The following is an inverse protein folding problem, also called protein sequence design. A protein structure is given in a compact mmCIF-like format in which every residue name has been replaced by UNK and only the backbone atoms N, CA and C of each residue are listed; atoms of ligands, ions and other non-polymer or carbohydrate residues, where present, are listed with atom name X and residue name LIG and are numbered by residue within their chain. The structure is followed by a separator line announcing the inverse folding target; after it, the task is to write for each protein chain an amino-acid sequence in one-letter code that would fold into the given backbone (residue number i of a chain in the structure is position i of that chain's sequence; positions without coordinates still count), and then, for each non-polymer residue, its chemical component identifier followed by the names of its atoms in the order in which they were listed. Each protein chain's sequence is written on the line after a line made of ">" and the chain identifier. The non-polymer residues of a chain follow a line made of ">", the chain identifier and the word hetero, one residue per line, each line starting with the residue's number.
data_IF_114898809762
#
_entry.id   IF_114898809762
#
_cell.length_a   1.000
_cell.length_b   1.000
_cell.length_c   1.000
_cell.angle_alpha   90.00
_cell.angle_beta   90.00
_cell.angle_gamma   90.00
#
_symmetry.space_group_name_H-M   'P 1'
#
loop_
_entity.id
_entity.type
_entity.pdbx_description
1 polymer ?
#
# COMPACT_ATOMS: atom_id res chain seq x y z
N UNK A 1 2.01 -1.57 8.67
CA UNK A 1 1.97 -0.80 7.83
C UNK A 1 0.49 -0.38 7.60
N UNK A 2 0.36 0.87 8.06
CA UNK A 2 -1.09 2.11 7.76
C UNK A 2 -0.22 2.79 6.26
N UNK A 3 -0.61 3.19 5.22
CA UNK A 3 -0.16 3.87 4.76
C UNK A 3 -0.20 5.29 5.37
N UNK A 4 0.71 6.06 5.30
CA UNK A 4 0.79 7.54 5.71
C UNK A 4 0.51 8.19 4.60
N UNK A 5 -0.27 9.15 4.48
CA UNK A 5 -0.73 10.10 3.36
C UNK A 5 -1.42 9.71 2.04
N UNK A 6 -2.49 8.63 2.89
CA UNK A 6 -3.10 8.22 1.83
C UNK A 6 -4.33 8.79 0.92
N UNK A 7 -4.62 8.68 -0.24
CA UNK A 7 -5.52 9.58 -0.78
C UNK A 7 -6.25 8.44 -1.47
N UNK A 8 -7.69 8.54 -1.15
CA UNK A 8 -9.10 7.74 -1.27
C UNK A 8 -9.98 8.62 -2.59
N UNK A 9 -9.90 7.58 -3.66
CA UNK A 9 -10.86 8.45 -4.27
C UNK A 9 -12.17 7.49 -4.35
N UNK A 10 -13.12 8.28 -4.23
CA UNK A 10 -14.88 7.28 -3.66
C UNK A 10 -15.85 7.05 -5.30
N UNK A 11 -15.80 6.20 -5.62
CA UNK A 11 -16.30 5.98 -7.01
C UNK A 11 -17.98 5.17 -6.99
N UNK A 12 -18.42 6.03 -7.07
CA UNK A 12 -19.73 5.91 -7.24
C UNK A 12 -20.40 4.73 -8.69
N UNK A 13 -20.94 3.69 -8.62
CA UNK A 13 -21.26 2.93 -9.90
C UNK A 13 -22.54 3.07 -10.20
N UNK A 14 -22.61 2.30 -11.20
CA UNK A 14 -24.34 2.04 -11.42
C UNK A 14 -25.14 3.49 -11.47
N UNK A 15 -24.60 4.66 -11.89
CA UNK A 15 -25.48 5.87 -12.26
C UNK A 15 -26.47 5.61 -13.52
N UNK A 16 -26.30 5.11 -14.09
CA UNK A 16 -27.63 4.48 -15.41
C UNK A 16 -28.57 4.08 -14.07
N UNK A 17 -28.85 3.46 -13.30
CA UNK A 17 -29.75 2.65 -12.41
C UNK A 17 -30.19 4.10 -11.19
N UNK A 18 -29.68 5.42 -11.55
CA UNK A 18 -30.46 6.46 -10.55
C UNK A 18 -30.69 7.87 -11.98
N UNK A 19 -31.80 8.68 -11.21
CA UNK A 19 -32.12 10.06 -11.88
C UNK A 19 -31.02 11.19 -11.48
N UNK A 20 -30.61 11.91 -12.21
CA UNK A 20 -29.56 12.87 -12.12
C UNK A 20 -29.53 13.55 -10.67
N UNK A 21 -30.70 13.96 -10.49
CA UNK A 21 -30.70 14.44 -9.08
C UNK A 21 -30.87 13.85 -7.60
N UNK A 22 -30.83 12.26 -7.59
CA UNK A 22 -30.71 11.38 -6.94
C UNK A 22 -29.19 11.20 -6.71
N UNK A 23 -28.68 10.94 -7.82
CA UNK A 23 -27.09 10.65 -8.02
C UNK A 23 -26.57 12.06 -7.24
N UNK A 24 -26.64 13.05 -7.47
CA UNK A 24 -26.29 14.70 -6.56
C UNK A 24 -26.64 14.31 -5.21
N UNK A 25 -27.70 14.38 -4.70
CA UNK A 25 -28.22 13.96 -2.96
C UNK A 25 -27.21 12.93 -2.79
N UNK A 26 -26.77 11.91 -3.16
CA UNK A 26 -26.29 10.44 -2.75
C UNK A 26 -24.62 11.04 -2.64
N UNK A 27 -24.45 11.78 -3.56
CA UNK A 27 -23.07 12.38 -3.39
C UNK A 27 -22.92 13.28 -2.60
N UNK A 28 -23.71 13.96 -2.05
CA UNK A 28 -23.60 14.59 -0.87
C UNK A 28 -23.85 14.60 0.58
N UNK A 29 -24.49 13.39 0.47
CA UNK A 29 -24.30 12.60 1.57
C UNK A 29 -23.55 11.88 2.06
N UNK A 30 -23.13 11.15 1.23
CA UNK A 30 -21.79 10.00 1.27
C UNK A 30 -20.61 10.90 1.66
N UNK A 31 -20.52 12.40 0.87
CA UNK A 31 -19.64 13.19 1.51
C UNK A 31 -19.35 13.55 2.60
N UNK A 32 -20.45 14.16 3.13
CA UNK A 32 -21.10 14.74 4.21
C UNK A 32 -20.90 13.77 5.29
N UNK A 33 -20.76 12.48 5.23
CA UNK A 33 -20.83 11.02 6.23
C UNK A 33 -19.56 10.61 6.34
N UNK A 34 -18.39 10.85 4.92
CA UNK A 34 -17.09 10.33 5.34
C UNK A 34 -16.52 11.57 6.16
N UNK A 35 -16.78 12.66 6.04
CA UNK A 35 -16.40 14.37 6.18
C UNK A 35 -16.58 13.84 8.43
N UNK A 36 -18.24 13.80 8.52
CA UNK A 36 -18.35 13.53 9.79
C UNK A 36 -17.50 12.38 10.53
N UNK A 37 -17.48 11.14 10.09
CA UNK A 37 -16.62 10.08 10.47
C UNK A 37 -15.35 10.59 10.52
N UNK A 38 -14.38 11.07 9.32
CA UNK A 38 -12.78 11.88 9.47
C UNK A 38 -12.89 12.64 11.05
N UNK A 39 -13.66 13.52 11.02
CA UNK A 39 -13.95 14.84 12.31
C UNK A 39 -14.12 13.64 13.82
N UNK A 40 -14.68 12.76 13.48
CA UNK A 40 -14.89 12.03 14.87
C UNK A 40 -14.04 11.35 15.43
N UNK A 41 -13.15 10.75 13.80
CA UNK A 41 -12.18 9.51 14.50
C UNK A 41 -11.05 10.47 15.13
N UNK A 42 -10.84 11.93 14.10
CA UNK A 42 -10.13 12.56 14.76
C UNK A 42 -9.89 13.12 16.53
N UNK A 43 -11.50 13.91 16.61
CA UNK A 43 -11.36 14.10 17.80
C UNK A 43 -11.40 12.67 18.71
N UNK A 44 -11.80 11.53 18.75
CA UNK A 44 -11.73 10.73 19.89
C UNK A 44 -10.39 10.25 19.57
N UNK A 45 -9.64 10.24 18.77
CA UNK A 45 -8.16 10.34 18.95
C UNK A 45 -7.46 11.13 19.50
N UNK A 46 -8.01 12.97 19.81
CA UNK A 46 -7.57 13.79 20.25
C UNK A 46 -7.21 13.30 21.59
N UNK A 47 -8.69 13.07 22.37
CA UNK A 47 -9.34 12.57 22.76
C UNK A 47 -8.45 11.43 23.91
N UNK A 48 -8.02 10.65 23.33
CA UNK A 48 -7.61 9.36 23.62
C UNK A 48 -5.93 9.40 24.19
N UNK A 49 -5.53 10.49 23.50
CA UNK A 49 -3.89 11.19 23.62
C UNK A 49 -4.20 11.79 24.81
N UNK A 50 -4.98 13.08 25.19
CA UNK A 50 -5.06 13.87 26.24
C UNK A 50 -5.63 13.00 27.35
N UNK A 51 -6.15 11.73 27.39
CA UNK A 51 -6.37 11.10 28.61
C UNK A 51 -5.44 10.52 28.84
N UNK A 52 -4.23 10.10 28.14
CA UNK A 52 -3.21 9.35 28.55
C UNK A 52 -2.43 9.88 29.05
N UNK A 53 -2.16 11.33 28.12
CA UNK A 53 -1.01 12.51 28.79
C UNK A 53 -1.54 12.94 30.40
N UNK A 54 -2.55 13.14 30.45
CA UNK A 54 -3.34 13.39 31.73
C UNK A 54 -3.37 12.62 32.73
N UNK A 55 -2.95 11.05 33.05
CA UNK A 55 -3.15 10.08 33.09
C UNK A 55 -2.11 10.56 34.40
N UNK A 56 -2.08 9.61 36.12
CA UNK A 56 -1.51 9.94 36.86
C UNK A 56 -0.34 9.38 36.83
N UNK A 57 0.29 7.90 35.84
CA UNK A 57 1.37 7.39 35.52
C UNK A 57 1.67 7.36 34.14
N UNK A 58 2.15 8.38 33.57
CA UNK A 58 2.29 8.52 31.76
C UNK A 58 3.50 8.49 31.47
N UNK A 59 4.37 7.90 32.05
CA UNK A 59 5.38 6.76 31.79
C UNK A 59 4.98 5.54 31.38
N UNK A 60 4.09 4.77 31.71
CA UNK A 60 3.81 3.55 31.57
C UNK A 60 2.93 3.04 30.02
N UNK A 61 2.70 4.69 30.10
CA UNK A 61 1.99 4.68 28.46
C UNK A 61 2.21 5.11 27.35
N UNK A 62 4.03 5.65 27.45
CA UNK A 62 4.37 6.37 26.25
C UNK A 62 4.08 5.93 25.06
N UNK A 63 4.44 4.52 24.88
CA UNK A 63 4.57 3.65 23.60
C UNK A 63 2.94 4.08 23.09
N UNK A 64 2.21 4.04 24.01
CA UNK A 64 0.65 3.59 23.39
C UNK A 64 0.43 5.01 22.79
N UNK A 65 0.25 5.89 23.44
CA UNK A 65 0.04 7.41 23.25
C UNK A 65 1.26 8.10 21.94
N UNK A 66 2.36 7.26 22.10
CA UNK A 66 3.19 7.91 20.56
C UNK A 66 2.66 6.77 19.58
N UNK A 67 2.09 5.87 19.58
CA UNK A 67 1.33 5.32 18.85
C UNK A 67 0.34 5.84 18.25
N UNK A 68 -0.43 6.63 19.39
CA UNK A 68 -1.37 7.04 19.01
C UNK A 68 -1.54 8.72 18.43
N UNK A 69 -0.16 9.11 18.67
CA UNK A 69 0.46 10.46 17.78
C UNK A 69 0.70 10.32 16.72
N UNK A 70 1.54 9.16 16.10
CA UNK A 70 1.31 8.43 14.61
C UNK A 70 0.45 8.72 14.28
N UNK A 71 -0.61 7.92 14.78
CA UNK A 71 -2.28 7.78 14.21
C UNK A 71 -2.69 8.73 13.46
N UNK A 72 -2.64 9.94 14.51
CA UNK A 72 -3.11 11.40 14.13
C UNK A 72 -2.49 11.60 13.29
N UNK A 73 -0.81 11.81 12.95
CA UNK A 73 0.21 12.31 11.93
C UNK A 73 -0.43 11.85 10.70
N UNK A 74 -1.40 10.73 10.80
CA UNK A 74 -1.51 9.88 9.36
C UNK A 74 -3.17 10.34 8.68
N UNK A 75 -2.84 11.51 8.02
CA UNK A 75 -4.07 11.90 7.71
C UNK A 75 -4.78 11.17 6.22
N UNK A 76 -5.38 10.78 6.16
CA UNK A 76 -6.52 10.19 4.95
C UNK A 76 -7.18 11.89 4.06
N UNK A 77 -6.85 11.84 2.82
CA UNK A 77 -6.96 12.91 2.44
C UNK A 77 -8.40 12.01 1.57
N UNK A 78 -9.56 12.89 1.21
CA UNK A 78 -10.49 12.14 0.70
C UNK A 78 -10.36 12.74 -0.64
N UNK A 79 -10.85 12.81 -1.78
CA UNK A 79 -11.04 13.16 -2.82
C UNK A 79 -12.39 13.12 -3.27
N UNK A 80 -13.04 13.77 -4.29
CA UNK A 80 -14.77 13.98 -4.82
C UNK A 80 -15.13 12.90 -5.26
N UNK A 81 -16.12 11.93 -4.70
CA UNK A 81 -16.85 11.32 -5.41
C UNK A 81 -17.04 11.48 -7.04
N UNK A 82 -16.71 10.33 -8.00
CA UNK A 82 -16.84 10.18 -8.97
C UNK A 82 -17.68 9.29 -9.01
N UNK A 83 -18.94 9.52 -10.07
CA UNK A 83 -20.19 8.98 -10.54
C UNK A 83 -19.61 8.37 -11.99
N UNK A 84 -20.21 7.03 -12.11
CA UNK A 84 -19.75 6.27 -13.09
C UNK A 84 -20.63 5.44 -13.86
N UNK A 85 -21.56 5.55 -15.17
CA UNK A 85 -22.09 4.64 -15.58
C UNK A 85 -21.06 3.64 -15.97
N UNK A 86 -20.95 2.34 -15.47
CA UNK A 86 -20.51 1.23 -15.78
C UNK A 86 -20.68 0.46 -17.19
N UNK A 87 -21.65 1.15 -17.77
CA UNK A 87 -22.32 0.49 -19.42
C UNK A 87 -21.74 1.60 -20.17
N UNK A 88 -21.25 2.76 -20.25
CA UNK A 88 -20.85 3.67 -20.95
C UNK A 88 -19.46 3.49 -20.77
N UNK A 89 -18.86 2.87 -21.70
CA UNK A 89 -16.94 3.20 -21.95
C UNK A 89 -16.27 5.05 -21.92
N UNK A 90 -17.26 5.68 -22.32
CA UNK A 90 -16.54 6.70 -22.05
C UNK A 90 -16.97 7.88 -20.47
N UNK A 91 -17.86 7.43 -19.88
CA UNK A 91 -17.78 7.18 -18.40
C UNK A 91 -16.01 6.41 -17.84
N UNK A 92 -16.04 5.67 -18.08
CA UNK A 92 -14.62 4.67 -17.72
C UNK A 92 -13.79 5.21 -18.13
N UNK A 93 -13.71 5.83 -19.41
CA UNK A 93 -12.41 6.75 -20.04
C UNK A 93 -12.25 7.91 -19.13
N UNK A 94 -13.43 8.76 -18.77
CA UNK A 94 -13.27 9.73 -17.89
C UNK A 94 -13.08 9.06 -16.19
N UNK A 95 -13.63 8.30 -15.95
CA UNK A 95 -12.83 7.67 -14.46
C UNK A 95 -10.97 7.68 -14.59
N UNK A 96 -10.36 7.25 -15.38
CA UNK A 96 -9.33 6.80 -15.98
C UNK A 96 -8.78 8.40 -16.32
N UNK A 97 -8.98 9.02 -17.13
CA UNK A 97 -8.31 10.24 -16.76
C UNK A 97 -8.42 11.32 -15.71
N UNK A 98 -9.51 11.03 -15.15
CA UNK A 98 -9.53 11.40 -13.30
C UNK A 98 -8.71 10.80 -12.85
N UNK A 99 -8.31 9.63 -12.63
CA UNK A 99 -7.15 9.19 -11.68
C UNK A 99 -5.85 9.12 -12.49
N UNK A 100 -5.47 9.61 -13.80
CA UNK A 100 -4.14 10.17 -14.07
C UNK A 100 -3.99 11.68 -13.91
N UNK A 101 -5.30 12.67 -13.86
CA UNK A 101 -4.58 13.70 -13.13
C UNK A 101 -4.26 13.66 -11.79
N UNK A 102 -5.01 13.10 -11.14
CA UNK A 102 -4.63 12.86 -9.72
C UNK A 102 -3.72 12.03 -9.12
N UNK A 103 -3.39 11.06 -9.77
CA UNK A 103 -1.58 10.86 -9.15
C UNK A 103 -0.58 11.37 -10.24
N UNK A 104 -0.88 12.30 -10.80
CA UNK A 104 0.12 13.40 -11.03
C UNK A 104 -0.23 14.59 -10.21
N UNK A 105 -0.35 14.78 -9.43
CA UNK A 105 -0.68 16.02 -8.34
C UNK A 105 0.17 15.99 -7.64
N UNK A 106 1.23 17.01 -7.40
CA UNK A 106 2.24 16.94 -6.82
C UNK A 106 2.20 17.36 -4.94
N UNK A 107 0.88 18.14 -4.78
CA UNK A 107 0.25 18.32 -3.33
C UNK A 107 -0.27 16.74 -2.80
N UNK A 108 -1.00 16.10 -3.88
CA UNK A 108 -1.40 14.79 -3.25
C UNK A 108 -0.34 13.83 -2.94
N UNK A 109 0.41 13.84 -4.22
CA UNK A 109 1.78 13.07 -4.25
C UNK A 109 3.32 13.14 -4.05
N UNK A 110 3.79 13.55 -3.54
CA UNK A 110 4.76 14.53 -3.56
C UNK A 110 6.17 13.79 -4.39
N UNK A 111 6.00 12.27 -3.56
CA UNK A 111 6.54 11.38 -4.73
C UNK A 111 6.63 11.10 -6.20
N UNK A 112 6.09 11.78 -6.95
CA UNK A 112 5.84 11.90 -8.50
C UNK A 112 6.85 12.43 -8.91
N UNK A 113 7.38 13.81 -8.20
CA UNK A 113 8.64 14.62 -8.75
C UNK A 113 9.40 13.81 -8.77
N UNK A 114 9.75 13.23 -7.44
CA UNK A 114 11.41 12.43 -6.88
C UNK A 114 11.83 11.90 -8.18
N UNK A 115 12.77 12.20 -8.87
CA UNK A 115 14.03 11.80 -9.39
C UNK A 115 15.20 10.54 -8.80
N UNK A 116 14.59 9.10 -9.01
CA UNK A 116 15.88 8.39 -8.36
C UNK A 116 16.73 8.30 -9.31
N UNK A 117 17.80 8.20 -8.51
CA UNK A 117 19.15 7.82 -9.14
C UNK A 117 19.52 6.63 -10.44
N UNK A 118 19.77 6.59 -11.57
CA UNK A 118 19.68 5.76 -12.44
C UNK A 118 20.14 4.14 -11.99
N UNK A 119 20.62 4.01 -10.79
CA UNK A 119 21.00 2.42 -10.38
C UNK A 119 19.34 1.76 -9.68
N UNK A 120 18.39 2.82 -9.08
CA UNK A 120 17.31 2.03 -8.98
C UNK A 120 16.41 1.39 -9.88
N UNK A 121 16.74 2.11 -11.26
CA UNK A 121 15.76 1.43 -12.50
C UNK A 121 16.66 -0.24 -12.65
N UNK A 122 17.77 0.44 -12.96
CA UNK A 122 19.16 -0.74 -13.29
C UNK A 122 18.67 -2.35 -12.21
N UNK A 123 18.42 -1.47 -11.26
CA UNK A 123 18.53 -2.74 -9.81
C UNK A 123 16.87 -3.54 -10.04
N UNK A 124 16.22 -2.73 -10.46
CA UNK A 124 14.76 -2.93 -10.90
C UNK A 124 14.23 -4.08 -12.25
N UNK A 125 15.27 -3.56 -13.17
CA UNK A 125 14.92 -4.50 -14.84
C UNK A 125 15.65 -5.73 -13.95
N UNK A 126 16.86 -5.45 -13.47
CA UNK A 126 17.51 -7.08 -13.20
C UNK A 126 16.79 -7.76 -12.45
N UNK A 127 16.14 -7.30 -11.62
CA UNK A 127 15.15 -7.85 -10.28
C UNK A 127 14.01 -8.38 -11.36
N UNK A 128 13.29 -7.95 -12.18
CA UNK A 128 12.40 -8.39 -13.34
C UNK A 128 12.98 -9.56 -13.75
N UNK A 129 13.89 -9.53 -14.88
CA UNK A 129 14.77 -10.37 -15.26
C UNK A 129 15.00 -11.98 -14.24
N UNK A 130 15.50 -11.64 -13.12
CA UNK A 130 15.85 -12.61 -12.28
C UNK A 130 14.13 -13.23 -11.42
N UNK A 131 13.65 -12.60 -11.64
CA UNK A 131 12.34 -13.06 -10.71
C UNK A 131 11.72 -14.14 -12.54
N UNK A 132 11.90 -13.13 -13.58
CA UNK A 132 11.28 -14.12 -14.55
C UNK A 132 11.87 -15.37 -15.13
N UNK A 133 13.06 -15.92 -14.69
CA UNK A 133 13.85 -16.82 -14.61
C UNK A 133 13.58 -18.23 -13.91
N UNK A 134 13.91 -19.39 -14.81
CA UNK A 134 13.39 -20.70 -14.72
C UNK A 134 13.76 -20.90 -13.46
N UNK A 135 15.03 -20.98 -12.64
CA UNK A 135 15.64 -20.98 -11.37
C UNK A 135 14.72 -20.38 -10.52
N UNK A 136 13.99 -19.23 -10.94
CA UNK A 136 13.20 -18.53 -10.02
C UNK A 136 11.08 -19.09 -9.94
N UNK A 137 10.80 -19.04 -11.29
CA UNK A 137 9.47 -19.66 -11.46
C UNK A 137 8.84 -20.59 -10.18
N UNK A 138 9.67 -21.36 -9.20
CA UNK A 138 8.95 -22.29 -8.56
C UNK A 138 8.92 -21.77 -6.99
N UNK A 139 9.36 -20.67 -6.63
CA UNK A 139 8.87 -20.25 -5.20
C UNK A 139 9.04 -18.89 -4.99
N UNK A 140 9.84 -17.76 -6.25
CA UNK A 140 9.66 -16.48 -6.46
C UNK A 140 10.49 -15.79 -5.14
N UNK A 141 11.20 -16.47 -4.20
CA UNK A 141 11.96 -15.95 -3.11
C UNK A 141 13.11 -16.00 -3.61
N UNK A 142 14.17 -15.58 -3.34
CA UNK A 142 15.55 -15.43 -2.95
C UNK A 142 16.36 -14.71 -1.61
N UNK A 143 17.38 -15.17 -1.32
CA UNK A 143 18.68 -14.65 -0.31
C UNK A 143 18.92 -13.72 -0.23
N UNK A 144 18.78 -12.46 0.32
CA UNK A 144 20.05 -11.20 -0.06
C UNK A 144 20.75 -11.01 -0.19
N UNK A 145 21.86 -12.06 0.10
CA UNK A 145 23.43 -12.57 -0.32
C UNK A 145 23.88 -13.13 -1.65
N UNK A 146 22.32 -13.47 -2.12
CA UNK A 146 22.94 -14.38 -3.35
C UNK A 146 22.00 -13.51 -4.09
N UNK A 147 20.95 -12.70 -4.36
CA UNK A 147 20.07 -11.44 -5.13
C UNK A 147 22.01 -10.50 -5.23
N UNK A 148 22.31 -10.41 -4.00
CA UNK A 148 23.60 -9.26 -4.29
C UNK A 148 24.39 -10.23 -5.55
N UNK A 149 24.74 -10.79 -4.74
CA UNK A 149 25.80 -11.50 -5.88
C UNK A 149 25.47 -11.95 -7.47
N UNK A 150 24.03 -12.29 -7.84
CA UNK A 150 23.68 -12.04 -8.92
C UNK A 150 23.08 -10.87 -9.40
N UNK A 151 23.25 -9.59 -8.72
CA UNK A 151 23.17 -8.34 -9.69
C UNK A 151 24.29 -7.77 -9.55
N UNK A 152 25.62 -8.09 -9.11
CA UNK A 152 26.87 -7.86 -9.06
C UNK A 152 27.48 -8.27 -10.38
N UNK A 153 26.58 -9.53 -11.16
CA UNK A 153 27.40 -10.31 -12.61
C UNK A 153 27.02 -9.25 -13.79
N UNK A 154 26.09 -8.12 -13.20
CA UNK A 154 25.01 -7.45 -14.59
C UNK A 154 26.35 -5.72 -14.45
N UNK A 155 27.04 -5.91 -15.45
CA UNK A 155 28.16 -4.81 -15.72
C UNK A 155 27.64 -3.49 -15.39
N UNK A 156 26.34 -2.96 -15.07
CA UNK A 156 26.02 -1.79 -14.44
C UNK A 156 25.93 -1.73 -13.42
N UNK A 157 26.13 -2.86 -12.59
CA UNK A 157 25.85 -3.03 -11.41
C UNK A 157 26.93 -3.92 -9.94
N UNK A 158 27.69 -3.70 -10.84
CA UNK A 158 29.70 -4.53 -10.51
C UNK A 158 30.22 -4.12 -8.98
N UNK A 159 29.76 -2.58 -8.58
CA UNK A 159 30.14 -2.13 -7.98
C UNK A 159 28.71 -2.01 -6.73
N UNK A 160 27.76 -2.43 -6.84
CA UNK A 160 26.43 -2.28 -6.19
C UNK A 160 26.44 -2.86 -4.69
N UNK A 161 27.09 -1.70 -3.45
CA UNK A 161 26.87 -2.57 -2.53
C UNK A 161 25.70 -2.89 -1.66
N UNK A 162 26.21 -3.94 -0.50
CA UNK A 162 24.78 -4.27 0.38
C UNK A 162 24.03 -3.14 1.11
N UNK A 163 24.39 -2.01 1.55
CA UNK A 163 23.35 -1.06 1.72
C UNK A 163 22.91 0.03 0.72
N UNK A 164 23.33 -0.09 -0.24
CA UNK A 164 22.89 0.48 -1.21
C UNK A 164 21.76 -0.21 -1.73
N UNK A 165 22.01 -1.72 -1.74
CA UNK A 165 20.82 -2.68 -2.73
C UNK A 165 19.88 -2.80 -1.47
N UNK A 166 19.66 -2.86 -0.33
CA UNK A 166 19.10 -2.39 0.72
C UNK A 166 18.10 -1.48 0.75
N UNK A 167 18.55 -0.07 0.46
CA UNK A 167 18.22 1.35 0.27
C UNK A 167 17.25 0.91 -1.07
N UNK A 168 17.20 0.25 -1.88
CA UNK A 168 16.91 -0.22 -3.18
C UNK A 168 15.46 -0.74 -2.77
N UNK A 169 15.83 -1.83 -2.24
CA UNK A 169 14.78 -3.16 -1.46
C UNK A 169 13.94 -2.33 -0.62
N UNK A 170 14.00 -1.41 -0.10
CA UNK A 170 13.02 -0.83 1.33
C UNK A 170 11.82 0.06 0.28
N UNK A 171 12.69 0.38 -0.77
CA UNK A 171 12.02 1.40 -1.99
C UNK A 171 10.94 0.36 -2.92
N UNK A 172 11.76 -0.65 -3.49
CA UNK A 172 11.09 -1.41 -4.11
C UNK A 172 9.79 -2.39 -3.76
N UNK A 173 10.07 -2.40 -2.23
CA UNK A 173 9.03 -2.96 -0.90
C UNK A 173 7.95 -1.80 -1.38
N UNK A 174 8.16 -0.69 -0.67
CA UNK A 174 7.08 0.35 -0.47
C UNK A 174 5.87 0.62 -1.77
N UNK A 175 6.72 0.51 -2.67
CA UNK A 175 6.21 0.16 -4.42
C UNK A 175 5.66 -1.12 -4.67
N UNK A 176 5.62 -1.98 -3.49
CA UNK A 176 5.23 -3.56 -3.82
C UNK A 176 5.86 -4.09 -5.42
N UNK A 177 6.64 -3.93 -5.57
CA UNK A 177 7.31 -4.84 -7.20
C UNK A 177 7.95 -6.20 -6.46
N UNK A 178 8.88 -5.91 -4.98
CA UNK A 178 8.82 -7.07 -4.35
C UNK A 178 8.27 -6.85 -2.79
N UNK A 179 8.23 -7.74 -1.93
CA UNK A 179 8.46 -7.79 -0.19
C UNK A 179 10.05 -8.26 0.17
N UNK A 180 10.06 -7.68 1.36
CA UNK A 180 11.07 -7.80 2.32
C UNK A 180 10.88 -7.63 3.51
N UNK A 181 10.83 -8.50 4.49
CA UNK A 181 10.42 -8.10 6.11
C UNK A 181 11.76 -8.44 6.72
N UNK A 182 12.51 -6.69 6.37
CA UNK A 182 13.69 -6.30 7.21
C UNK A 182 13.16 -6.68 8.53
N UNK A 183 12.08 -6.24 9.30
CA UNK A 183 12.41 -6.28 10.48
C UNK A 183 12.03 -7.31 11.62
N UNK A 184 11.57 -8.51 10.51
CA UNK A 184 11.52 -9.41 11.33
C UNK A 184 12.63 -10.71 10.76
N UNK A 185 13.59 -10.74 12.08
CA UNK A 185 14.69 -11.92 12.12
C UNK A 185 14.73 -12.83 11.54
N UNK A 186 13.75 -13.83 11.40
CA UNK A 186 13.55 -15.26 10.23
C UNK A 186 13.54 -14.57 8.89
N UNK A 187 13.16 -13.68 8.14
CA UNK A 187 12.92 -13.27 6.86
C UNK A 187 13.89 -12.32 6.67
N UNK A 188 14.59 -12.45 7.44
CA UNK A 188 15.70 -10.68 6.92
C UNK A 188 16.56 -10.63 6.25
N UNK A 189 17.19 -11.88 5.76
CA UNK A 189 17.58 -12.18 4.78
C UNK A 189 16.45 -12.55 3.19
N UNK A 190 15.55 -12.75 3.14
CA UNK A 190 14.42 -13.27 2.22
C UNK A 190 13.77 -12.15 1.59
N UNK A 191 14.15 -12.38 0.34
CA UNK A 191 13.59 -11.21 -0.35
C UNK A 191 12.56 -12.17 -1.97
N UNK A 192 11.25 -11.73 -1.25
CA UNK A 192 10.08 -12.20 -2.35
C UNK A 192 10.20 -10.88 -3.48
N UNK A 193 10.63 -11.69 -4.94
CA UNK A 193 10.58 -11.38 -5.90
C UNK A 193 9.38 -11.39 -6.73
N UNK A 194 9.04 -12.15 -6.46
CA UNK A 194 7.26 -12.02 -6.58
C UNK A 194 6.05 -12.39 -5.74
N UNK A 195 5.62 -11.02 -5.25
CA UNK A 195 4.48 -10.93 -4.41
C UNK A 195 3.39 -11.53 -4.58
N UNK A 196 3.10 -11.96 -5.76
CA UNK A 196 2.24 -12.96 -6.14
C UNK A 196 1.79 -13.99 -5.57
N UNK A 197 2.99 -15.12 -5.85
CA UNK A 197 3.19 -16.21 -4.97
C UNK A 197 3.18 -16.47 -3.07
N UNK A 198 3.32 -15.04 -2.77
CA UNK A 198 3.08 -15.12 -1.17
C UNK A 198 1.67 -14.86 -1.23
N UNK A 199 0.91 -13.92 -1.78
CA UNK A 199 -0.53 -13.91 -2.23
C UNK A 199 -0.98 -15.45 -2.15
N UNK A 200 -0.75 -15.87 -2.99
CA UNK A 200 -1.70 -16.72 -3.90
C UNK A 200 -1.28 -17.71 -2.34
N UNK A 201 -0.20 -18.40 -1.73
CA UNK A 201 -0.02 -19.07 -0.85
C UNK A 201 -0.52 -18.80 0.37
N UNK A 202 -0.75 -16.92 0.67
CA UNK A 202 -1.84 -17.15 2.20
C UNK A 202 -2.92 -17.65 1.66
N UNK A 203 -3.51 -17.00 0.17
CA UNK A 203 -4.81 -17.44 -0.05
C UNK A 203 -5.31 -19.15 0.01
N UNK A 204 -4.31 -20.07 -0.37
CA UNK A 204 -4.76 -21.47 -0.64
C UNK A 204 -4.72 -21.84 1.65
N UNK A 205 -3.89 -21.55 2.25
CA UNK A 205 -3.89 -21.95 3.75
C UNK A 205 -5.32 -21.39 4.29
N UNK A 206 -5.66 -19.61 4.01
CA UNK A 206 -7.21 -19.35 4.62
C UNK A 206 -7.79 -20.40 3.79
N UNK A 207 -8.24 -20.65 2.46
CA UNK A 207 -8.98 -21.53 2.06
C UNK A 207 -9.28 -22.67 2.44
N UNK A 208 -7.96 -23.32 2.53
CA UNK A 208 -7.66 -24.78 3.46
C UNK A 208 -8.90 -24.68 4.78
N UNK A 209 -8.21 -23.82 5.57
CA UNK A 209 -8.49 -23.86 7.29
C UNK A 209 -9.66 -23.33 6.95
N UNK A 210 -10.46 -22.53 6.22
CA UNK A 210 -11.95 -22.30 6.19
C UNK A 210 -13.13 -24.19 5.39
N UNK A 211 -12.08 -24.68 4.89
CA UNK A 211 -13.13 -25.47 4.54
C UNK A 211 -13.01 -26.56 5.62
N UNK A 212 -11.72 -27.26 6.22
CA UNK A 212 -11.96 -27.52 7.50
C UNK A 212 -12.94 -26.80 8.57
N UNK A 213 -12.90 -25.86 8.56
CA UNK A 213 -13.63 -25.34 9.42
C UNK A 213 -15.77 -25.20 8.97
N UNK A 214 -15.57 -25.51 8.28
CA UNK A 214 -17.15 -25.66 7.84
C UNK A 214 -17.26 -27.07 7.62
N UNK A 215 -16.41 -28.05 7.40
CA UNK A 215 -16.32 -29.52 7.58
C UNK A 215 -16.71 -29.64 9.27
N UNK A 216 -16.25 -28.63 10.11
CA UNK A 216 -16.44 -29.53 11.03
C UNK A 216 -18.10 -28.96 12.33
N UNK A 217 -18.14 -28.23 10.96
CA UNK A 217 -19.63 -27.66 11.97
C UNK A 217 -20.82 -28.18 11.14
N UNK A 218 -20.82 -29.17 9.72
CA UNK A 218 -21.58 -30.01 9.39
C UNK A 218 -21.88 -31.12 10.05
#
# INVERSE_FOLDING_TARGET
>A
MRVPNSVVLPVGTHVDCCRKEEVEEKKRDIMAKIAAMLAERKSNLAHFIDNLEGSEEPEFYVDQWERLKEMESCTLTILNLVAVNCTDHRDIKKLEATILEHVKNEELFPEVVRVLPPVYRQVEAAIVDIAQSEEMADHGMTDLQYLLSKLSQCEHLANLGRELLQDILRYLHRIGLVVWYEEIKHLESTVFLQPTFLITMFKLLVRYRLVQQLESIS
#
